data_IF_779016654616
#
_entry.id   IF_779016654616
#
_cell.length_a   1.000
_cell.length_b   1.000
_cell.length_c   1.000
_cell.angle_alpha   90.00
_cell.angle_beta   90.00
_cell.angle_gamma   90.00
#
_symmetry.space_group_name_H-M   'P 1'
#
loop_
_entity.id
_entity.type
_entity.pdbx_description
1 polymer ?
#
# COMPACT_ATOMS: atom_id res chain seq x y z
N UNK A 1 1.71 9.74 -6.63
CA UNK A 1 1.92 8.39 -5.96
C UNK A 1 0.42 7.84 -5.98
N UNK A 2 -0.48 8.65 -5.68
CA UNK A 2 -2.06 8.08 -5.44
C UNK A 2 -2.69 7.26 -6.57
N UNK A 3 -2.11 7.65 -8.10
CA UNK A 3 -2.86 7.01 -9.34
C UNK A 3 -1.79 5.98 -9.91
N UNK A 4 -0.53 5.30 -9.50
CA UNK A 4 0.55 4.79 -9.35
C UNK A 4 -0.17 3.59 -8.64
N UNK A 5 -0.32 3.63 -7.32
CA UNK A 5 -0.46 2.88 -6.04
C UNK A 5 -1.65 2.44 -6.52
N UNK A 6 -3.06 2.98 -7.05
CA UNK A 6 -4.01 2.88 -7.55
C UNK A 6 -4.76 1.82 -8.29
N UNK A 7 -3.26 1.72 -9.38
CA UNK A 7 -3.34 0.67 -10.90
C UNK A 7 -2.75 -0.19 -9.99
N UNK A 8 -1.71 -0.42 -9.50
CA UNK A 8 -0.88 -1.46 -8.95
C UNK A 8 -1.99 -2.16 -7.72
N UNK A 9 -2.65 -1.70 -6.97
CA UNK A 9 -3.45 -2.66 -6.55
C UNK A 9 -4.48 -3.03 -7.21
N UNK A 10 -5.09 -2.72 -8.76
CA UNK A 10 -6.17 -3.21 -9.45
C UNK A 10 -5.22 -4.65 -9.88
N UNK A 11 -4.06 -4.30 -10.25
CA UNK A 11 -3.36 -5.73 -11.04
C UNK A 11 -3.51 -6.77 -9.48
N UNK A 12 -3.17 -6.06 -8.65
CA UNK A 12 -2.85 -7.14 -7.45
C UNK A 12 -4.29 -7.57 -6.83
N UNK A 13 -5.36 -7.23 -6.86
CA UNK A 13 -6.75 -7.62 -7.09
C UNK A 13 -7.06 -8.71 -7.98
N UNK A 14 -6.08 -9.02 -9.28
CA UNK A 14 -6.47 -9.17 -10.30
C UNK A 14 -6.30 -10.65 -10.17
N UNK A 15 -4.86 -10.17 -10.31
CA UNK A 15 -3.19 -10.92 -10.31
C UNK A 15 -2.66 -12.08 -9.19
N UNK A 16 -3.38 -11.19 -8.13
CA UNK A 16 -2.68 -12.26 -6.78
C UNK A 16 -1.54 -12.64 -6.58
N UNK A 17 -0.31 -11.94 -7.14
CA UNK A 17 0.90 -13.18 -6.95
C UNK A 17 1.42 -12.19 -6.43
N UNK A 18 2.85 -12.83 -6.17
CA UNK A 18 3.88 -12.00 -5.11
C UNK A 18 4.73 -10.70 -6.06
N UNK A 19 4.70 -10.47 -7.09
CA UNK A 19 5.08 -9.95 -8.14
C UNK A 19 4.78 -8.41 -7.79
N UNK A 20 3.35 -8.25 -8.22
CA UNK A 20 1.90 -7.19 -7.76
C UNK A 20 1.91 -6.77 -6.56
N UNK A 21 2.14 -7.95 -5.46
CA UNK A 21 2.39 -7.75 -4.22
C UNK A 21 3.91 -6.59 -3.61
N UNK A 22 4.85 -7.35 -4.73
CA UNK A 22 6.08 -6.16 -4.25
C UNK A 22 6.08 -5.25 -4.57
N UNK A 23 5.27 -5.16 -5.89
CA UNK A 23 5.27 -3.13 -6.82
C UNK A 23 4.34 -2.31 -5.36
N UNK A 24 3.08 -3.15 -5.30
CA UNK A 24 2.55 -2.36 -4.38
C UNK A 24 3.03 -1.71 -2.64
N UNK A 25 4.22 -2.89 -2.10
CA UNK A 25 5.00 -2.87 -0.98
C UNK A 25 6.15 -1.91 -1.51
N UNK A 26 6.49 -1.60 -2.75
CA UNK A 26 8.07 -0.41 -3.25
C UNK A 26 7.08 0.90 -3.08
N UNK A 27 6.02 0.50 -3.59
CA UNK A 27 4.95 1.81 -3.94
C UNK A 27 4.55 2.66 -2.72
N UNK A 28 4.30 1.91 -1.72
CA UNK A 28 4.03 2.57 -0.19
C UNK A 28 5.29 2.73 0.80
N UNK A 29 6.31 1.53 0.30
CA UNK A 29 7.84 2.17 1.44
C UNK A 29 7.91 3.55 0.54
N UNK A 30 7.71 4.07 -0.67
CA UNK A 30 8.53 5.47 -1.30
C UNK A 30 7.43 6.38 -0.74
N UNK A 31 6.40 5.85 -0.16
CA UNK A 31 5.52 7.29 0.43
C UNK A 31 6.70 7.10 1.92
N UNK A 32 6.56 6.51 2.47
CA UNK A 32 7.33 7.08 3.93
C UNK A 32 8.60 7.99 3.44
N UNK A 33 9.18 8.34 2.83
CA UNK A 33 9.80 9.53 3.17
C UNK A 33 9.67 10.51 3.87
N UNK A 34 10.69 10.78 4.24
CA UNK A 34 10.34 12.20 5.63
C UNK A 34 10.56 13.61 4.64
N UNK A 35 10.68 13.27 3.27
CA UNK A 35 10.94 14.22 2.35
C UNK A 35 9.57 14.94 1.79
N UNK A 36 8.26 14.31 1.99
CA UNK A 36 7.18 14.17 1.31
C UNK A 36 6.10 15.18 2.22
N UNK A 37 6.49 15.69 3.15
CA UNK A 37 5.86 16.26 3.63
C UNK A 37 4.10 15.66 4.25
N UNK A 38 4.02 14.12 4.52
CA UNK A 38 2.70 13.23 5.08
C UNK A 38 2.13 13.71 6.02
N UNK A 39 0.88 14.16 6.68
CA UNK A 39 0.36 13.67 8.17
C UNK A 39 0.55 12.45 8.86
N UNK A 40 0.43 12.89 9.91
CA UNK A 40 0.55 11.28 10.70
C UNK A 40 -0.25 10.09 10.05
N UNK A 41 -1.88 10.63 9.94
CA UNK A 41 -2.78 9.62 9.60
C UNK A 41 -2.06 8.67 8.23
N UNK A 42 -1.64 9.69 7.17
CA UNK A 42 -1.03 8.76 5.95
C UNK A 42 0.29 8.30 6.48
N UNK A 43 0.67 8.19 7.18
CA UNK A 43 1.84 7.67 7.37
C UNK A 43 1.41 6.20 8.63
N UNK A 44 1.00 6.73 9.43
CA UNK A 44 0.14 5.31 9.92
C UNK A 44 -0.61 4.91 9.01
N UNK A 45 -1.65 5.10 8.13
CA UNK A 45 -1.70 4.20 7.29
C UNK A 45 -0.69 3.33 5.98
N UNK A 46 0.18 3.78 5.78
CA UNK A 46 1.49 3.35 4.97
C UNK A 46 2.13 2.32 5.99
N UNK A 47 2.09 2.46 7.27
CA UNK A 47 2.89 1.51 8.24
C UNK A 47 1.91 0.13 8.10
N UNK A 48 0.67 0.80 8.40
CA UNK A 48 -0.74 -0.58 8.26
C UNK A 48 -0.04 -1.55 6.69
N UNK A 49 -0.35 -0.94 5.96
CA UNK A 49 -0.41 -1.56 4.63
C UNK A 49 1.09 -2.10 4.39
N UNK A 50 2.44 -1.77 4.71
CA UNK A 50 3.36 -2.16 5.33
C UNK A 50 3.53 -3.25 5.93
N UNK A 51 2.79 -3.53 6.88
CA UNK A 51 2.31 -4.80 7.98
C UNK A 51 1.51 -6.01 7.31
N UNK A 52 0.96 -4.98 6.14
CA UNK A 52 0.01 -6.38 5.68
C UNK A 52 0.44 -6.80 4.44
N UNK A 53 1.23 -6.44 3.57
CA UNK A 53 2.67 -6.84 2.59
C UNK A 53 3.25 -7.76 3.39
N UNK A 54 3.99 -7.08 3.98
CA UNK A 54 5.33 -8.08 5.05
C UNK A 54 4.59 -9.31 5.58
N UNK A 55 3.27 -9.35 5.98
CA UNK A 55 2.93 -10.30 6.99
C UNK A 55 2.52 -11.89 5.89
N UNK A 56 3.12 -13.19 6.33
CA UNK A 56 2.79 -13.92 5.53
C UNK A 56 1.39 -14.99 5.88
N UNK A 57 0.69 -14.56 6.56
CA UNK A 57 -0.30 -14.60 7.62
C UNK A 57 -1.62 -13.71 6.67
N UNK A 58 -1.11 -12.75 5.92
CA UNK A 58 -2.56 -11.85 5.70
C UNK A 58 -2.97 -11.90 3.94
N UNK A 59 -4.37 -12.17 4.43
CA UNK A 59 -5.10 -12.75 3.64
C UNK A 59 -5.10 -11.09 2.57
N UNK A 60 -5.43 -11.90 1.18
CA UNK A 60 -5.66 -10.89 -0.05
C UNK A 60 -6.92 -9.65 0.30
N UNK A 61 -7.77 -9.87 1.39
CA UNK A 61 -8.46 -8.47 1.54
C UNK A 61 -8.21 -7.87 2.68
N UNK A 62 -7.41 -8.50 3.47
CA UNK A 62 -6.84 -7.90 4.29
C UNK A 62 -5.60 -6.43 3.76
N UNK A 63 -4.70 -7.11 2.95
CA UNK A 63 -4.09 -6.13 1.76
C UNK A 63 -4.64 -5.15 1.57
N UNK A 64 -5.31 -5.44 0.29
CA UNK A 64 -6.52 -4.66 -0.44
C UNK A 64 -6.87 -3.23 0.59
N UNK A 65 -7.60 -3.88 1.92
CA UNK A 65 -8.50 -3.07 2.92
C UNK A 65 -7.31 -2.25 2.95
N UNK A 66 -5.72 -2.52 3.54
CA UNK A 66 -4.91 -1.35 4.02
C UNK A 66 -4.33 -0.37 3.09
N UNK A 67 -4.30 -1.14 1.81
CA UNK A 67 -3.74 -0.24 0.96
C UNK A 67 -4.95 1.00 -0.01
N UNK A 68 -5.96 0.73 0.58
CA UNK A 68 -7.17 1.74 -0.15
C UNK A 68 -7.11 2.55 0.89
N UNK A 69 -6.96 2.28 2.12
CA UNK A 69 -6.72 3.05 3.02
C UNK A 69 -5.62 4.15 2.68
N UNK A 70 -4.56 3.87 2.57
CA UNK A 70 -3.07 4.47 2.32
C UNK A 70 -3.48 5.39 0.59
N UNK A 71 -4.38 5.00 0.05
CA UNK A 71 -4.96 5.96 -1.39
C UNK A 71 -5.88 6.61 -1.02
N UNK A 72 -6.91 6.46 0.04
CA UNK A 72 -8.08 7.32 1.00
C UNK A 72 -7.02 8.57 1.47
N UNK A 73 -5.58 8.50 2.28
CA UNK A 73 -5.02 9.20 2.79
C UNK A 73 -4.34 10.24 2.13
N UNK A 74 -3.80 9.71 1.22
CA UNK A 74 -2.96 10.36 0.20
C UNK A 74 -4.23 11.53 -0.77
N UNK A 75 -3.75 12.54 -0.05
CA UNK A 75 -4.61 14.02 -0.68
C UNK A 75 -4.13 14.22 -2.22
#
# INVERSE_FOLDING_TARGET
>A
MKKALKSQLESYKRDNDESSKEELYNTINSISSPTLGYDSSTLDAVEEAKKALTNSISNKSDIVKSVENVISSLN
#
